data_IF_260733245922
#
_entry.id   IF_260733245922
#
_cell.length_a   1.000
_cell.length_b   1.000
_cell.length_c   1.000
_cell.angle_alpha   90.00
_cell.angle_beta   90.00
_cell.angle_gamma   90.00
#
_symmetry.space_group_name_H-M   'P 1'
#
loop_
_entity.id
_entity.type
_entity.pdbx_description
1 polymer ?
#
# COMPACT_ATOMS: atom_id res chain seq x y z
N UNK A 1 13.56 -7.16 15.91
CA UNK A 1 13.29 -5.75 14.87
C UNK A 1 11.87 -5.36 15.72
N UNK A 2 11.77 -4.68 16.03
CA UNK A 2 10.37 -4.46 16.75
C UNK A 2 9.50 -3.53 15.50
N UNK A 3 7.99 -3.38 16.20
CA UNK A 3 7.01 -3.23 15.06
C UNK A 3 7.62 -2.00 14.98
N UNK A 4 7.79 -0.75 15.94
CA UNK A 4 7.81 0.64 15.21
C UNK A 4 9.00 0.78 14.79
N UNK A 5 10.20 -0.32 14.25
CA UNK A 5 11.14 -0.20 13.48
C UNK A 5 10.44 -0.25 11.85
N UNK A 6 9.55 -1.47 12.12
CA UNK A 6 9.13 -1.78 10.49
C UNK A 6 8.55 -0.50 10.14
N UNK A 7 7.21 0.09 11.00
CA UNK A 7 6.38 1.34 10.69
C UNK A 7 7.50 2.64 9.86
N UNK A 8 8.46 3.04 10.80
CA UNK A 8 9.56 3.69 10.73
C UNK A 8 10.41 3.25 8.97
N UNK A 9 10.61 2.30 8.79
CA UNK A 9 11.09 1.45 7.66
C UNK A 9 9.86 2.11 6.88
N UNK A 10 8.63 1.64 6.56
CA UNK A 10 7.85 1.86 5.66
C UNK A 10 7.47 3.63 5.11
N UNK A 11 8.09 4.26 6.46
CA UNK A 11 8.09 5.99 6.12
C UNK A 11 9.61 6.30 5.31
N UNK A 12 10.59 5.59 5.94
CA UNK A 12 11.62 5.30 4.97
C UNK A 12 11.68 5.32 3.44
N UNK A 13 10.99 4.27 3.01
CA UNK A 13 10.77 3.57 2.07
C UNK A 13 9.61 4.60 1.26
N UNK A 14 8.49 4.90 2.15
CA UNK A 14 7.96 6.11 1.15
C UNK A 14 8.66 7.39 0.68
N UNK A 15 9.49 7.73 1.37
CA UNK A 15 10.43 8.78 1.14
C UNK A 15 11.04 8.92 -0.11
N UNK A 16 11.57 7.65 -0.60
CA UNK A 16 12.82 6.87 -1.53
C UNK A 16 11.31 6.61 -2.74
N UNK A 17 10.27 6.26 -2.44
CA UNK A 17 9.41 6.17 -3.63
C UNK A 17 8.83 7.30 -3.82
N UNK A 18 8.79 8.75 -3.29
CA UNK A 18 8.60 9.90 -3.43
C UNK A 18 9.77 10.58 -4.27
N UNK A 19 10.88 10.14 -4.06
CA UNK A 19 12.20 11.06 -4.52
C UNK A 19 12.67 9.96 -5.99
N UNK A 20 12.21 9.00 -6.01
CA UNK A 20 12.37 7.98 -7.13
C UNK A 20 11.42 8.04 -8.38
N UNK A 21 10.38 8.78 -7.84
CA UNK A 21 9.22 8.93 -9.02
C UNK A 21 9.82 9.75 -10.01
N UNK A 22 9.25 9.50 -11.53
CA UNK A 22 8.60 8.10 -11.73
C UNK A 22 8.91 7.04 -12.30
N UNK A 23 10.49 6.75 -12.17
CA UNK A 23 11.27 6.08 -12.46
C UNK A 23 10.94 4.50 -11.82
N UNK A 24 10.30 3.19 -12.21
CA UNK A 24 9.51 2.28 -12.50
C UNK A 24 11.11 1.29 -11.84
N UNK A 25 11.98 1.26 -11.86
CA UNK A 25 13.02 0.50 -11.29
C UNK A 25 13.18 0.49 -10.09
N UNK A 26 13.55 1.93 -9.84
CA UNK A 26 13.57 2.20 -8.44
C UNK A 26 12.41 2.43 -7.14
N UNK A 27 11.17 2.87 -7.98
CA UNK A 27 9.90 2.74 -7.03
C UNK A 27 9.45 1.21 -6.80
N UNK A 28 9.49 0.18 -8.01
CA UNK A 28 9.44 -0.80 -7.20
C UNK A 28 10.42 -1.58 -6.66
N UNK A 29 11.66 -1.56 -5.89
CA UNK A 29 12.57 -2.03 -5.27
C UNK A 29 12.20 -1.34 -4.05
N UNK A 30 11.84 -0.03 -3.81
CA UNK A 30 11.74 0.31 -2.97
C UNK A 30 10.19 0.13 -2.22
N UNK A 31 9.03 0.17 -3.19
CA UNK A 31 7.74 -0.34 -2.78
C UNK A 31 7.92 -2.12 -2.00
N UNK A 32 8.66 -2.65 -3.20
CA UNK A 32 9.28 -3.97 -2.41
C UNK A 32 8.65 -3.90 -0.89
N UNK A 33 10.28 -3.58 -0.83
CA UNK A 33 10.28 -3.02 0.86
C UNK A 33 9.81 -2.70 2.16
N UNK A 34 8.68 -1.56 1.34
CA UNK A 34 8.05 -1.36 1.83
C UNK A 34 6.73 -2.79 2.04
N UNK A 35 5.93 -2.97 1.14
CA UNK A 35 5.43 -4.34 1.42
C UNK A 35 5.77 -5.33 2.39
N UNK A 36 7.16 -5.98 1.77
CA UNK A 36 7.79 -6.67 2.87
C UNK A 36 7.47 -6.34 4.38
N UNK A 37 8.02 -4.85 4.64
CA UNK A 37 7.92 -4.11 6.07
C UNK A 37 6.21 -4.13 6.57
N UNK A 38 5.55 -3.96 5.43
CA UNK A 38 3.88 -3.99 6.05
C UNK A 38 3.51 -5.60 6.28
N UNK A 39 3.91 -6.80 5.78
CA UNK A 39 3.69 -8.10 5.92
C UNK A 39 4.36 -8.23 7.00
N UNK A 40 5.57 -8.08 7.32
CA UNK A 40 6.05 -8.00 8.79
C UNK A 40 5.74 -7.49 9.76
N UNK A 41 5.09 -6.43 9.73
CA UNK A 41 4.34 -5.71 10.81
C UNK A 41 3.17 -6.59 11.57
N UNK A 42 2.34 -7.34 10.48
CA UNK A 42 0.86 -8.13 10.67
C UNK A 42 1.38 -9.34 11.65
N UNK A 43 2.94 -9.48 10.81
CA UNK A 43 3.71 -11.31 11.51
C UNK A 43 3.73 -10.80 13.31
N UNK A 44 4.47 -9.46 13.11
CA UNK A 44 4.59 -9.40 14.83
C UNK A 44 2.99 -8.90 15.46
N UNK A 45 2.28 -8.25 15.27
CA UNK A 45 1.49 -8.13 16.15
C UNK A 45 1.17 -8.87 16.55
N UNK A 46 0.55 -10.63 15.52
CA UNK A 46 0.96 -11.96 16.17
C UNK A 46 2.16 -12.40 16.93
N UNK A 47 2.89 -11.98 16.85
CA UNK A 47 4.44 -12.42 17.62
C UNK A 47 3.92 -11.81 19.08
N UNK A 48 3.59 -10.58 19.14
CA UNK A 48 3.08 -9.79 20.58
C UNK A 48 2.00 -10.46 21.26
N UNK A 49 0.86 -10.87 20.45
CA UNK A 49 -0.16 -11.57 20.72
C UNK A 49 0.12 -13.00 21.33
N UNK A 50 1.00 -13.71 20.50
CA UNK A 50 1.60 -15.30 20.57
C UNK A 50 2.19 -15.23 22.22
N UNK A 51 3.01 -14.40 22.37
CA UNK A 51 3.68 -14.55 23.87
C UNK A 51 3.02 -13.87 24.92
N UNK A 52 1.82 -12.77 24.67
CA UNK A 52 0.80 -12.38 26.01
C UNK A 52 -0.08 -13.08 26.16
N UNK A 53 -0.46 -13.72 25.22
CA UNK A 53 -1.50 -15.08 25.41
C UNK A 53 -0.83 -16.41 25.90
N UNK A 54 0.72 -16.88 25.53
CA UNK A 54 1.21 -18.32 25.83
C UNK A 54 1.05 -19.12 24.94
N UNK A 55 1.01 -19.03 23.86
CA UNK A 55 0.74 -20.24 22.75
C UNK A 55 1.99 -20.95 22.45
N UNK A 56 3.09 -20.40 22.27
CA UNK A 56 4.12 -20.83 22.49
C UNK A 56 4.29 -21.52 20.88
N UNK A 57 3.92 -20.35 20.22
CA UNK A 57 4.33 -20.71 18.97
C UNK A 57 5.46 -20.13 18.46
N UNK A 58 6.80 -21.32 17.36
CA UNK A 58 7.43 -21.26 16.94
C UNK A 58 7.79 -20.42 15.66
N UNK A 59 8.86 -19.30 15.35
CA UNK A 59 8.87 -18.89 13.97
C UNK A 59 7.54 -17.85 13.19
N UNK A 60 7.83 -17.94 12.11
CA UNK A 60 6.33 -16.53 11.50
C UNK A 60 5.46 -17.46 11.96
N UNK A 61 4.68 -16.10 12.53
CA UNK A 61 3.32 -16.20 13.10
C UNK A 61 2.33 -15.42 12.33
N UNK A 62 1.25 -16.48 10.71
CA UNK A 62 0.29 -15.86 10.56
C UNK A 62 -0.84 -16.53 11.68
N UNK A 63 -2.11 -15.43 10.86
CA UNK A 63 -3.34 -14.97 11.39
C UNK A 63 -3.71 -16.81 11.80
N UNK A 64 -3.62 -17.53 10.94
CA UNK A 64 -4.02 -18.88 10.59
C UNK A 64 -3.68 -19.58 11.73
N UNK A 65 -2.24 -19.62 11.73
CA UNK A 65 -1.30 -20.56 12.47
C UNK A 65 -1.70 -20.06 13.85
N UNK A 66 -1.83 -18.85 14.20
CA UNK A 66 -2.15 -17.96 15.55
C UNK A 66 -3.47 -18.77 16.09
N UNK A 67 -4.27 -18.77 14.94
CA UNK A 67 -6.01 -19.49 15.32
C UNK A 67 -6.38 -21.06 15.79
N UNK A 68 -5.33 -21.24 14.42
CA UNK A 68 -5.13 -22.88 14.55
C UNK A 68 -4.66 -23.17 16.06
N UNK A 69 -3.50 -22.60 16.33
CA UNK A 69 -3.02 -22.68 18.07
C UNK A 69 -3.86 -22.45 19.03
N UNK A 70 -4.79 -21.17 19.12
CA UNK A 70 -5.58 -21.06 19.92
C UNK A 70 -6.65 -21.97 20.22
N UNK A 71 -7.33 -22.58 19.04
CA UNK A 71 -8.12 -23.77 19.58
C UNK A 71 -7.97 -25.02 19.46
N UNK A 72 -6.72 -25.42 19.24
CA UNK A 72 -6.13 -26.25 20.03
C UNK A 72 -5.84 -26.46 21.28
N UNK A 73 -5.72 -25.72 21.52
CA UNK A 73 -5.11 -25.36 23.18
C UNK A 73 -6.44 -24.72 23.83
N UNK A 74 -7.33 -24.36 23.40
CA UNK A 74 -9.01 -23.91 23.75
C UNK A 74 -9.10 -22.87 24.53
N UNK A 75 -8.17 -21.87 24.01
CA UNK A 75 -7.58 -20.53 24.60
C UNK A 75 -8.80 -19.61 24.09
N UNK A 76 -9.46 -19.37 25.00
CA UNK A 76 -10.81 -18.46 24.53
C UNK A 76 -10.42 -17.03 24.22
N UNK A 77 -9.20 -16.42 24.76
CA UNK A 77 -8.77 -15.27 24.57
C UNK A 77 -8.09 -15.01 23.62
N UNK A 78 -7.12 -15.72 23.55
CA UNK A 78 -7.02 -15.86 21.81
C UNK A 78 -7.56 -16.12 20.63
N UNK A 79 -8.54 -16.89 20.88
CA UNK A 79 -9.67 -17.06 19.95
C UNK A 79 -10.41 -15.74 19.99
N UNK A 80 -10.97 -14.77 20.72
CA UNK A 80 -11.99 -13.78 20.97
C UNK A 80 -10.40 -12.74 19.80
N UNK A 81 -9.48 -12.86 20.55
CA UNK A 81 -8.69 -11.62 19.51
C UNK A 81 -8.02 -11.98 18.02
N UNK A 82 -8.41 -12.76 17.50
CA UNK A 82 -8.12 -13.80 16.52
C UNK A 82 -9.46 -13.11 15.84
N UNK A 83 -9.99 -13.43 16.16
CA UNK A 83 -11.93 -12.85 15.16
C UNK A 83 -11.96 -11.40 15.37
N UNK A 84 -11.48 -10.58 16.40
CA UNK A 84 -11.34 -9.51 16.48
C UNK A 84 -10.57 -8.14 15.64
N UNK A 85 -9.85 -9.10 15.48
CA UNK A 85 -8.66 -8.53 14.65
C UNK A 85 -8.84 -9.06 12.97
N UNK A 86 -9.74 -9.97 12.33
CA UNK A 86 -10.25 -10.69 11.36
C UNK A 86 -11.16 -9.33 11.17
N UNK A 87 -12.56 -9.55 12.19
CA UNK A 87 -13.29 -8.11 12.03
C UNK A 87 -12.89 -6.68 11.80
N UNK A 88 -11.65 -6.24 12.25
CA UNK A 88 -11.29 -4.68 12.24
C UNK A 88 -10.04 -4.84 10.78
N UNK A 89 -9.63 -5.60 10.80
CA UNK A 89 -8.67 -5.69 9.46
C UNK A 89 -9.63 -5.63 8.38
N UNK A 90 -10.75 -6.12 7.87
CA UNK A 90 -11.47 -6.27 7.32
C UNK A 90 -12.05 -4.66 6.79
N UNK A 91 -12.42 -4.11 8.20
CA UNK A 91 -13.20 -3.23 8.34
C UNK A 91 -12.21 -1.82 7.40
N UNK A 92 -10.78 -1.73 8.10
CA UNK A 92 -9.77 -1.10 8.04
C UNK A 92 -9.49 -1.01 6.37
N UNK A 93 -9.57 -2.17 5.35
CA UNK A 93 -9.68 -2.59 4.10
C UNK A 93 -11.02 -2.55 3.28
N UNK A 94 -11.78 -2.10 3.92
CA UNK A 94 -13.65 -1.57 3.32
C UNK A 94 -12.76 -0.37 2.30
N UNK A 95 -11.75 0.82 2.34
CA UNK A 95 -11.37 1.84 1.74
C UNK A 95 -11.01 0.67 0.27
N UNK A 96 -10.70 1.41 -0.68
CA UNK A 96 -10.22 1.44 -1.72
C UNK A 96 -8.62 1.11 -1.77
N UNK A 97 -7.79 2.13 -1.08
CA UNK A 97 -6.14 2.36 -1.06
C UNK A 97 -5.54 0.81 -0.17
N UNK A 98 -6.62 1.12 1.03
CA UNK A 98 -5.75 -0.13 1.97
C UNK A 98 -6.29 -1.47 1.28
N UNK A 99 -7.60 -1.26 0.92
CA UNK A 99 -7.40 -2.99 -0.06
C UNK A 99 -6.83 -3.12 -0.58
N UNK A 100 -6.03 -1.70 -1.56
CA UNK A 100 -4.64 -2.06 -2.92
C UNK A 100 -3.63 -2.85 -1.89
N UNK A 101 -2.93 -1.91 -1.26
CA UNK A 101 -2.30 -2.79 -0.52
C UNK A 101 -2.52 -3.91 0.26
N UNK A 102 -3.60 -4.13 1.11
CA UNK A 102 -3.94 -5.68 0.96
C UNK A 102 -3.86 -6.60 -0.15
N UNK A 103 -4.31 -6.26 -1.16
CA UNK A 103 -4.46 -7.06 -2.29
C UNK A 103 -2.79 -7.42 -2.23
N UNK A 104 -2.11 -5.94 -2.65
CA UNK A 104 0.03 -6.27 -3.30
C UNK A 104 0.11 -7.09 -2.41
N UNK A 105 0.19 -7.11 -0.75
CA UNK A 105 0.73 -8.18 0.34
C UNK A 105 0.26 -9.04 -0.41
N UNK A 106 -1.06 -9.76 0.04
CA UNK A 106 -1.53 -10.92 -0.92
C UNK A 106 -1.08 -11.61 -1.95
N UNK A 107 -1.02 -10.98 -2.87
CA UNK A 107 0.11 -11.18 -4.53
C UNK A 107 1.43 -11.36 -3.93
N UNK A 108 1.84 -10.45 -3.54
CA UNK A 108 3.52 -10.69 -2.82
C UNK A 108 3.51 -12.09 -2.17
N UNK A 109 2.96 -12.36 -1.41
CA UNK A 109 3.35 -13.86 -0.36
C UNK A 109 2.67 -14.69 -1.15
N UNK A 110 2.43 -14.80 -2.17
CA UNK A 110 2.16 -16.34 -3.35
C UNK A 110 3.23 -15.76 -4.33
N UNK A 111 3.32 -15.01 -5.19
CA UNK A 111 4.20 -15.07 -6.37
C UNK A 111 5.63 -14.53 -5.68
N UNK A 112 5.98 -13.71 -4.93
CA UNK A 112 7.18 -13.59 -4.32
C UNK A 112 7.77 -12.60 -5.12
N UNK A 113 6.75 -11.76 -5.65
CA UNK A 113 6.81 -10.52 -7.05
C UNK A 113 5.51 -9.30 -6.41
N UNK A 114 5.78 -7.88 -7.40
CA UNK A 114 4.90 -7.37 -7.06
C UNK A 114 4.35 -7.40 -8.73
N UNK A 115 3.48 -7.02 -8.79
CA UNK A 115 2.66 -6.27 -10.46
C UNK A 115 3.31 -5.74 -11.24
N UNK A 116 3.56 -5.50 -11.99
CA UNK A 116 4.52 -4.66 -13.13
C UNK A 116 3.65 -2.77 -13.09
N UNK A 117 5.20 -2.04 -13.08
CA UNK A 117 4.34 -0.86 -12.63
C UNK A 117 4.32 0.02 -13.83
N UNK A 118 3.22 0.86 -14.15
CA UNK A 118 3.20 1.66 -15.22
C UNK A 118 3.38 2.89 -14.63
N UNK A 119 4.03 3.55 -16.05
CA UNK A 119 4.48 5.56 -15.62
C UNK A 119 2.57 6.48 -16.08
N UNK A 120 2.54 6.63 -15.60
CA UNK A 120 1.27 7.71 -16.17
C UNK A 120 1.48 9.70 -15.92
N UNK A 121 0.54 10.22 -16.63
CA UNK A 121 0.40 11.59 -16.52
C UNK A 121 -0.57 11.63 -15.77
N UNK A 122 -0.61 12.93 -14.66
CA UNK A 122 -1.81 13.08 -14.34
C UNK A 122 -2.00 14.65 -13.47
N UNK A 123 -2.95 15.29 -13.42
CA UNK A 123 -2.79 16.31 -12.57
C UNK A 123 -2.38 16.38 -11.53
N UNK A 124 -1.34 17.46 -10.51
CA UNK A 124 -0.70 17.58 -9.64
C UNK A 124 -1.88 17.59 -8.00
N UNK A 125 -3.22 18.18 -8.77
CA UNK A 125 -4.36 18.27 -7.65
C UNK A 125 -5.37 17.67 -8.27
N UNK A 126 -5.80 16.73 -7.42
CA UNK A 126 -6.42 15.59 -7.27
C UNK A 126 -7.95 15.76 -7.35
N UNK A 127 -8.49 15.45 -8.25
CA UNK A 127 -10.12 15.22 -7.98
C UNK A 127 -10.46 14.12 -8.86
N UNK A 128 -11.76 13.77 -7.86
CA UNK A 128 -12.34 12.39 -7.90
C UNK A 128 -12.60 12.05 -9.61
N UNK A 129 -12.16 12.26 -10.18
CA UNK A 129 -13.08 12.01 -11.77
C UNK A 129 -11.92 11.98 -12.68
N UNK A 130 -10.51 13.09 -12.18
CA UNK A 130 -9.33 13.14 -13.11
C UNK A 130 -9.26 11.65 -13.64
N UNK A 131 -8.66 11.99 -15.26
CA UNK A 131 -8.05 10.86 -16.08
C UNK A 131 -6.56 11.17 -15.03
N UNK A 132 -6.54 9.78 -15.62
CA UNK A 132 -4.56 9.49 -15.28
C UNK A 132 -4.38 8.84 -17.17
N UNK A 133 -3.14 8.95 -17.63
CA UNK A 133 -3.04 8.61 -18.92
C UNK A 133 -1.80 7.76 -19.06
N UNK A 134 -1.64 6.65 -19.50
CA UNK A 134 -0.62 6.01 -19.45
C UNK A 134 0.45 6.25 -20.29
N UNK A 135 1.80 6.31 -20.19
CA UNK A 135 2.72 6.62 -21.11
C UNK A 135 3.68 5.54 -21.21
N UNK A 136 3.93 5.22 -22.91
CA UNK A 136 5.03 4.05 -22.86
C UNK A 136 6.14 4.80 -23.18
N UNK A 137 7.25 4.56 -22.49
CA UNK A 137 8.80 4.88 -22.77
C UNK A 137 9.34 3.23 -22.38
N UNK A 138 10.66 3.57 -23.39
CA UNK A 138 11.94 2.51 -23.27
C UNK A 138 12.57 2.22 -22.21
N UNK A 139 12.49 1.27 -21.43
CA UNK A 139 12.76 0.72 -20.34
C UNK A 139 14.32 -0.21 -20.39
N UNK A 140 15.49 -0.37 -19.96
CA UNK A 140 16.83 -1.32 -19.70
C UNK A 140 16.33 -1.86 -18.49
N UNK A 141 15.99 -3.14 -18.28
CA UNK A 141 15.98 -4.19 -17.51
C UNK A 141 14.76 -3.28 -16.23
N UNK A 142 13.73 -2.51 -16.54
CA UNK A 142 13.13 -1.92 -16.01
C UNK A 142 13.33 -0.30 -16.03
N UNK A 143 14.04 0.09 -15.51
CA UNK A 143 14.82 1.23 -15.30
C UNK A 143 14.23 2.18 -17.12
N UNK A 144 14.31 3.50 -16.27
CA UNK A 144 14.31 4.83 -17.07
C UNK A 144 15.84 4.67 -18.27
N UNK A 145 15.89 4.82 -19.32
CA UNK A 145 17.27 4.93 -20.16
C UNK A 145 17.83 6.46 -20.05
N UNK A 146 16.41 7.28 -20.27
CA UNK A 146 16.69 8.56 -20.36
C UNK A 146 16.15 9.34 -19.79
N UNK A 147 16.07 10.50 -18.99
CA UNK A 147 14.41 11.02 -18.48
C UNK A 147 14.18 12.16 -19.99
N UNK A 148 14.73 12.60 -20.39
CA UNK A 148 14.56 12.95 -21.64
C UNK A 148 13.56 12.38 -22.53
N UNK A 149 13.49 11.34 -22.74
CA UNK A 149 12.61 10.10 -23.84
C UNK A 149 10.88 10.04 -23.01
N UNK A 150 11.11 10.77 -21.57
CA UNK A 150 9.95 10.61 -20.83
C UNK A 150 9.39 12.05 -21.06
N UNK A 151 10.22 13.41 -20.64
CA UNK A 151 9.86 14.33 -21.30
C UNK A 151 9.13 14.73 -22.58
N UNK A 152 10.25 14.64 -23.39
CA UNK A 152 8.92 14.21 -24.92
C UNK A 152 7.79 13.19 -25.17
N UNK A 153 7.56 12.18 -24.34
CA UNK A 153 7.01 11.48 -24.45
C UNK A 153 5.51 11.93 -23.76
N UNK A 154 5.69 13.25 -22.28
CA UNK A 154 5.09 13.83 -21.44
C UNK A 154 4.57 14.85 -22.74
N UNK A 155 5.55 15.30 -23.32
CA UNK A 155 5.03 16.85 -23.96
C UNK A 155 4.11 16.26 -25.14
N UNK A 156 4.09 15.04 -25.73
CA UNK A 156 3.55 14.49 -27.03
C UNK A 156 2.28 14.46 -26.25
N UNK A 157 1.72 13.86 -25.41
CA UNK A 157 0.99 13.07 -24.70
C UNK A 157 0.06 14.70 -24.46
N UNK A 158 0.41 15.86 -24.06
CA UNK A 158 -0.40 16.65 -23.00
C UNK A 158 -0.96 17.53 -23.53
N UNK A 159 -1.29 18.15 -24.61
CA UNK A 159 -2.29 18.23 -25.62
C UNK A 159 -3.59 17.73 -25.24
N UNK A 160 -3.32 16.92 -25.91
CA UNK A 160 -4.77 15.87 -25.62
C UNK A 160 -5.04 15.59 -24.33
N UNK A 161 -4.24 15.03 -23.47
CA UNK A 161 -4.55 14.82 -21.99
C UNK A 161 -5.18 16.23 -21.73
N UNK A 162 -4.54 17.07 -21.77
CA UNK A 162 -5.43 18.67 -21.12
C UNK A 162 -6.45 18.93 -21.51
N UNK A 163 -7.06 18.85 -22.95
CA UNK A 163 -8.35 18.82 -23.42
C UNK A 163 -9.54 18.03 -22.93
N UNK A 164 -8.83 16.40 -22.44
CA UNK A 164 -9.84 15.81 -22.19
C UNK A 164 -10.12 16.29 -20.80
N UNK A 165 -8.72 16.30 -19.59
CA UNK A 165 -9.29 16.36 -18.44
C UNK A 165 -9.86 18.03 -17.80
N UNK A 166 -9.83 18.49 -19.00
CA UNK A 166 -10.14 19.89 -18.60
C UNK A 166 -11.58 20.00 -19.01
N UNK A 167 -12.25 19.43 -20.13
CA UNK A 167 -13.35 18.80 -20.29
C UNK A 167 -14.52 18.53 -19.27
N UNK A 168 -13.69 17.34 -18.62
CA UNK A 168 -14.73 16.54 -17.66
C UNK A 168 -14.30 17.57 -15.85
N UNK A 169 -13.43 18.55 -15.97
CA UNK A 169 -13.68 18.88 -14.96
C UNK A 169 -14.57 20.20 -15.11
N UNK A 170 -14.92 20.87 -16.37
CA UNK A 170 -15.70 21.89 -16.77
C UNK A 170 -16.86 21.17 -16.32
N UNK A 171 -17.53 20.32 -16.58
CA UNK A 171 -18.61 19.92 -16.67
C UNK A 171 -19.04 19.66 -15.06
N UNK A 172 -17.76 19.03 -14.24
CA UNK A 172 -17.99 19.15 -12.67
C UNK A 172 -18.20 20.51 -12.02
N UNK A 173 -17.56 21.71 -12.56
CA UNK A 173 -17.23 22.74 -12.35
C UNK A 173 -16.16 22.85 -11.48
N UNK A 174 -15.05 21.98 -11.90
CA UNK A 174 -13.74 21.83 -11.19
C UNK A 174 -13.25 22.69 -11.65
N UNK A 175 -11.89 22.92 -11.24
CA UNK A 175 -10.71 24.39 -12.02
C UNK A 175 -9.83 23.54 -13.17
N UNK A 176 -9.64 24.71 -13.99
CA UNK A 176 -9.17 23.95 -15.14
C UNK A 176 -7.02 23.88 -14.54
N UNK A 177 -6.70 22.76 -15.50
CA UNK A 177 -5.38 22.16 -15.40
C UNK A 177 -4.29 22.82 -16.27
N UNK A 178 -3.29 22.98 -15.94
CA UNK A 178 -2.45 23.90 -17.09
C UNK A 178 -1.20 23.21 -17.20
N UNK A 179 -0.53 23.13 -18.28
CA UNK A 179 0.88 22.56 -18.61
C UNK A 179 1.53 22.27 -17.33
N UNK A 180 1.89 23.20 -16.32
CA UNK A 180 2.77 23.28 -15.34
C UNK A 180 1.91 22.49 -14.35
N UNK A 181 0.69 22.36 -14.38
CA UNK A 181 0.48 20.94 -13.02
C UNK A 181 -0.15 20.03 -13.50
N UNK A 182 0.89 19.45 -14.54
CA UNK A 182 0.93 17.74 -14.71
C UNK A 182 2.07 17.45 -14.65
N UNK A 183 2.22 16.35 -13.88
CA UNK A 183 3.37 15.26 -13.38
C UNK A 183 2.93 14.51 -13.81
N UNK A 184 4.49 13.24 -14.07
CA UNK A 184 4.44 12.05 -14.07
C UNK A 184 4.52 11.01 -12.76
N UNK A 185 3.95 10.14 -12.93
CA UNK A 185 3.96 9.26 -11.21
C UNK A 185 3.99 7.46 -11.30
N UNK A 186 4.15 6.87 -10.65
CA UNK A 186 4.17 5.33 -10.81
C UNK A 186 3.00 4.74 -10.55
N UNK A 187 2.27 4.14 -10.97
CA UNK A 187 0.54 3.73 -11.03
C UNK A 187 0.59 2.26 -11.11
N UNK A 188 -0.05 0.88 -10.42
CA UNK A 188 -0.46 -0.16 -10.69
C UNK A 188 -1.77 -0.70 -10.75
N UNK A 189 -1.75 -1.51 -11.48
CA UNK A 189 -2.71 -2.48 -11.00
C UNK A 189 -3.03 -3.93 -10.50
N UNK A 190 -4.17 -4.16 -10.15
CA UNK A 190 -3.92 -5.30 -9.45
C UNK A 190 -5.70 -5.87 -8.78
N UNK A 191 -6.03 -6.95 -9.51
CA UNK A 191 -7.63 -7.30 -9.25
C UNK A 191 -8.76 -6.46 -10.08
N UNK A 192 -9.65 -5.32 -9.30
CA UNK A 192 -10.51 -4.32 -9.34
C UNK A 192 -10.01 -3.20 -9.48
N UNK A 193 -8.32 -3.30 -8.47
CA UNK A 193 -8.35 -1.71 -8.50
C UNK A 193 -6.84 -1.49 -9.81
N UNK A 194 -7.52 -0.26 -10.50
CA UNK A 194 -6.79 -0.18 -12.02
C UNK A 194 -6.35 1.64 -11.60
N UNK A 195 -5.35 2.04 -12.20
CA UNK A 195 -4.32 2.97 -11.77
C UNK A 195 -4.08 3.16 -10.80
N UNK A 196 -4.18 2.67 -9.19
CA UNK A 196 -3.75 3.45 -8.38
C UNK A 196 -2.19 3.83 -8.26
N UNK A 197 -2.11 5.00 -7.37
CA UNK A 197 -0.81 6.02 -7.73
C UNK A 197 -0.17 5.03 -6.34
N UNK A 198 1.26 4.44 -6.34
CA UNK A 198 1.89 3.87 -5.43
C UNK A 198 2.31 4.70 -4.16
N UNK A 199 2.46 5.71 -4.75
CA UNK A 199 3.61 6.66 -3.64
C UNK A 199 1.91 6.92 -2.78
N UNK A 200 1.07 7.30 -3.30
CA UNK A 200 -0.57 7.40 -2.89
C UNK A 200 -0.73 6.68 -1.70
N UNK A 201 -0.98 5.51 -2.40
CA UNK A 201 -1.73 4.41 -1.61
C UNK A 201 -0.86 3.51 0.03
N UNK A 202 0.94 4.11 -0.71
CA UNK A 202 1.63 4.05 0.57
C UNK A 202 1.39 4.89 1.50
N UNK A 203 1.18 6.37 1.29
CA UNK A 203 1.41 6.87 2.17
C UNK A 203 -0.27 7.06 3.11
N UNK A 204 -1.34 7.02 2.26
CA UNK A 204 -2.72 6.30 2.91
C UNK A 204 -2.37 5.29 3.80
N UNK A 205 -1.81 4.15 4.01
CA UNK A 205 -1.72 3.06 4.85
C UNK A 205 -0.91 3.42 5.57
N UNK A 206 -0.09 4.32 6.20
CA UNK A 206 0.85 4.31 6.96
C UNK A 206 0.09 4.51 8.39
N UNK A 207 -0.75 5.49 8.37
CA UNK A 207 -2.09 5.30 9.33
C UNK A 207 -2.83 4.36 9.92
N UNK A 208 -3.07 3.48 9.11
CA UNK A 208 -4.20 2.51 8.93
C UNK A 208 -2.99 1.42 9.26
N UNK A 209 -2.19 0.72 8.99
CA UNK A 209 -0.81 0.20 9.84
C UNK A 209 -0.69 0.31 11.61
N UNK A 210 -0.33 2.03 11.78
CA UNK A 210 -0.44 2.28 13.26
C UNK A 210 -1.41 2.31 13.92
N UNK A 211 -2.75 2.63 13.35
CA UNK A 211 -4.15 2.22 13.96
C UNK A 211 -4.32 0.61 14.39
N UNK A 212 -3.75 -0.36 13.61
CA UNK A 212 -3.65 -1.86 13.47
C UNK A 212 -2.97 -2.71 14.67
N UNK A 213 -2.16 -1.41 14.64
CA UNK A 213 -0.87 -2.04 15.79
C UNK A 213 -1.16 -1.30 17.28
N UNK A 214 -1.69 -0.18 17.08
CA UNK A 214 -2.60 0.24 19.16
C UNK A 214 -3.46 -0.34 18.74
N UNK A 215 -4.67 -0.20 18.76
CA UNK A 215 -5.95 -1.40 18.82
C UNK A 215 -5.71 -2.63 19.03
N UNK A 216 -4.65 -2.97 18.54
CA UNK A 216 -4.37 -5.13 18.53
C UNK A 216 -4.11 -4.96 20.02
N UNK A 217 -2.48 -3.66 20.28
CA UNK A 217 -2.58 -4.02 21.99
C UNK A 217 -3.18 -3.53 23.08
N UNK A 218 -4.11 -2.80 22.75
CA UNK A 218 -5.38 -2.46 23.65
C UNK A 218 -6.10 -3.56 23.69
N UNK A 219 -6.54 -4.21 22.67
CA UNK A 219 -7.41 -5.30 22.84
C UNK A 219 -6.69 -6.84 23.24
N UNK A 220 -5.22 -6.80 23.17
CA UNK A 220 -4.66 -7.77 23.52
C UNK A 220 -4.84 -7.27 25.58
N UNK A 221 -4.52 -6.74 25.98
CA UNK A 221 -4.36 -5.89 27.19
C UNK A 221 -5.79 -6.41 27.88
N UNK A 222 -6.67 -5.73 27.11
CA UNK A 222 -8.11 -5.84 27.95
C UNK A 222 -8.63 -7.43 27.53
N UNK A 223 -8.27 -8.15 26.99
CA UNK A 223 -8.61 -9.71 27.17
C UNK A 223 -7.59 -10.83 28.32
N UNK A 224 -6.32 -9.92 28.55
CA UNK A 224 -5.70 -10.53 29.87
C UNK A 224 -5.80 -9.91 30.99
N UNK A 225 -6.68 -8.52 31.29
CA UNK A 225 -6.87 -7.71 32.61
C UNK A 225 -8.17 -8.17 33.66
N UNK A 226 -8.79 -9.58 32.44
CA UNK A 226 -9.85 -9.56 33.23
C UNK A 226 -9.97 -10.69 32.84
N UNK A 227 -9.21 -11.34 33.89
CA UNK A 227 -9.12 -13.04 34.87
C UNK A 227 -8.65 -12.30 36.03
#
# INVERSE_FOLDING_TARGET
MNIEEKIKNCEIYLKQIKKYDPDPFYVNHFFNQYVDSVNNTYEDIFNEANRDFGLFIVGKISQKKFSEKAKMKNDKNAIKFSEWFSQKFNQEHENPYPNFIKKICDFKNKSQKIPEIKIMIRASDRYKDDINQKIKVNLSNGKLRMKEELDIEIKRQLPIFLEIINHKRNEKNEPKVGQNQIIASTFLDIENHIDIEIAYASEIYIPVMKRLVEESRKKIKELITWQ
#
